data_IF_677100425121
#
_entry.id   IF_677100425121
#
_cell.length_a   1.000
_cell.length_b   1.000
_cell.length_c   1.000
_cell.angle_alpha   90.00
_cell.angle_beta   90.00
_cell.angle_gamma   90.00
#
_symmetry.space_group_name_H-M   'P 1'
#
loop_
_entity.id
_entity.type
_entity.pdbx_description
1 polymer ?
#
# COMPACT_ATOMS: atom_id res chain seq x y z
N UNK A 1 -18.44 -10.77 -19.49
CA UNK A 1 -18.51 -11.18 -17.92
C UNK A 1 -17.78 -9.62 -18.12
N UNK A 2 -18.21 -9.50 -16.99
CA UNK A 2 -17.58 -8.36 -16.21
C UNK A 2 -15.89 -8.70 -15.25
N UNK A 3 -15.02 -8.75 -15.44
CA UNK A 3 -13.94 -9.03 -14.99
C UNK A 3 -13.91 -8.86 -13.36
N UNK A 4 -14.14 -10.00 -12.39
CA UNK A 4 -14.02 -9.44 -10.98
C UNK A 4 -12.76 -9.20 -10.43
N UNK A 5 -12.35 -8.44 -9.19
CA UNK A 5 -11.20 -7.74 -8.83
C UNK A 5 -10.43 -9.34 -8.62
N UNK A 6 -10.58 -10.58 -7.85
CA UNK A 6 -10.04 -11.29 -7.85
C UNK A 6 -9.56 -11.82 -9.51
N UNK A 7 -9.67 -11.90 -10.08
CA UNK A 7 -9.53 -12.73 -11.34
C UNK A 7 -8.64 -11.91 -12.12
N UNK A 8 -8.70 -10.22 -12.17
CA UNK A 8 -7.55 -9.41 -12.06
C UNK A 8 -6.38 -9.58 -11.44
N UNK A 9 -6.59 -9.86 -10.43
CA UNK A 9 -5.16 -10.16 -9.30
C UNK A 9 -4.63 -11.16 -9.70
N UNK A 10 -5.67 -12.36 -10.03
CA UNK A 10 -4.95 -13.48 -10.72
C UNK A 10 -4.07 -13.82 -11.95
N UNK A 11 -4.63 -12.27 -12.69
CA UNK A 11 -3.96 -12.13 -13.99
C UNK A 11 -2.65 -11.52 -13.85
N UNK A 12 -2.28 -10.80 -12.38
CA UNK A 12 -1.45 -9.77 -11.76
C UNK A 12 -0.26 -10.67 -11.06
N UNK A 13 -0.98 -11.76 -10.31
CA UNK A 13 0.09 -13.12 -9.64
C UNK A 13 -0.49 -13.86 -10.04
N UNK A 14 0.11 -14.68 -11.03
CA UNK A 14 -0.36 -15.63 -11.10
C UNK A 14 -0.30 -17.18 -10.18
N UNK A 15 0.57 -16.75 -9.33
CA UNK A 15 0.58 -18.12 -7.84
C UNK A 15 -1.02 -17.79 -7.85
N UNK A 16 -1.74 -17.06 -7.49
CA UNK A 16 -3.26 -16.72 -6.86
C UNK A 16 -3.97 -17.80 -7.95
N UNK A 17 -3.91 -18.07 -8.48
CA UNK A 17 -4.48 -18.95 -10.01
C UNK A 17 -4.71 -20.61 -9.19
N UNK A 18 -3.39 -21.05 -8.10
CA UNK A 18 -3.59 -22.27 -7.78
C UNK A 18 -4.60 -21.91 -6.22
N UNK A 19 -5.08 -20.51 -5.79
CA UNK A 19 -5.97 -20.96 -4.35
C UNK A 19 -7.34 -20.15 -5.18
N UNK A 20 -8.34 -21.39 -4.09
CA UNK A 20 -9.84 -21.17 -4.50
C UNK A 20 -9.93 -20.29 -4.46
N UNK A 21 -11.06 -19.05 -4.66
CA UNK A 21 -12.09 -18.27 -4.70
C UNK A 21 -12.58 -18.04 -3.29
N UNK A 22 -12.53 -17.03 -2.44
CA UNK A 22 -13.51 -17.36 -1.52
C UNK A 22 -15.14 -17.05 -1.75
N UNK A 23 -15.80 -17.65 -0.67
CA UNK A 23 -17.43 -17.71 -1.21
C UNK A 23 -17.82 -16.45 -1.15
N UNK A 24 -17.39 -15.34 -0.25
CA UNK A 24 -17.88 -14.04 -0.11
C UNK A 24 -17.18 -12.92 -1.18
N UNK A 25 -16.90 -12.87 -1.68
CA UNK A 25 -16.79 -11.74 -3.11
C UNK A 25 -17.01 -10.54 -2.61
N UNK A 26 -17.71 -9.93 -1.71
CA UNK A 26 -17.85 -8.48 -1.60
C UNK A 26 -16.93 -8.09 -0.18
N UNK A 27 -16.74 -8.37 0.70
CA UNK A 27 -15.88 -7.76 1.73
C UNK A 27 -14.55 -7.99 1.73
N UNK A 28 -13.81 -6.77 1.60
CA UNK A 28 -12.28 -6.46 1.40
C UNK A 28 -11.59 -6.87 2.40
N UNK A 29 -12.02 -7.63 3.90
CA UNK A 29 -10.97 -8.33 4.59
C UNK A 29 -11.20 -9.56 4.08
N UNK A 30 -12.07 -10.61 3.31
CA UNK A 30 -11.83 -11.50 2.68
C UNK A 30 -11.29 -11.67 1.36
N UNK A 31 -11.14 -10.41 0.48
CA UNK A 31 -9.72 -10.37 -0.49
C UNK A 31 -8.79 -9.96 0.13
N UNK A 32 -8.66 -9.46 1.17
CA UNK A 32 -7.02 -9.28 1.67
C UNK A 32 -6.25 -10.54 2.21
N UNK A 33 -7.25 -11.18 3.34
CA UNK A 33 -7.00 -12.80 3.74
C UNK A 33 -6.83 -13.52 2.54
N UNK A 34 -7.46 -13.82 1.36
CA UNK A 34 -7.22 -14.55 0.22
C UNK A 34 -6.32 -13.81 0.00
N UNK A 35 -5.53 -12.47 -0.68
CA UNK A 35 -4.54 -12.23 -1.27
C UNK A 35 -3.46 -12.48 -0.42
N UNK A 36 -2.94 -12.64 0.78
CA UNK A 36 -1.90 -13.10 1.54
C UNK A 36 -2.30 -14.62 2.31
N UNK A 37 -3.24 -15.45 1.50
CA UNK A 37 -3.27 -16.84 2.37
C UNK A 37 -1.88 -17.47 2.09
N UNK A 38 -0.94 -17.72 1.14
CA UNK A 38 0.11 -18.19 0.40
C UNK A 38 1.56 -17.46 0.86
N UNK A 39 1.19 -16.20 0.40
CA UNK A 39 2.35 -14.87 0.11
C UNK A 39 1.50 -13.30 0.90
N UNK A 40 2.37 -12.55 0.63
CA UNK A 40 2.29 -11.25 1.61
C UNK A 40 2.61 -10.48 0.24
N UNK A 41 1.32 -9.88 -0.49
CA UNK A 41 0.96 -9.10 -1.54
C UNK A 41 0.27 -7.88 -1.49
N UNK A 42 -0.51 -7.95 0.02
CA UNK A 42 -1.29 -6.25 0.44
C UNK A 42 -0.28 -5.94 1.77
N UNK A 43 -0.06 -5.21 2.52
CA UNK A 43 0.51 -4.81 3.39
C UNK A 43 -0.24 -3.71 4.04
N UNK A 44 -0.42 -3.86 5.70
CA UNK A 44 -1.14 -2.86 5.91
C UNK A 44 -0.17 -2.08 6.61
N UNK A 45 -0.13 -1.00 7.88
CA UNK A 45 0.37 0.15 7.98
C UNK A 45 -0.10 0.59 8.84
N UNK A 46 0.17 0.90 9.97
CA UNK A 46 -0.30 1.87 10.88
C UNK A 46 0.15 3.09 11.18
N UNK A 47 0.00 3.99 10.99
CA UNK A 47 1.58 5.60 10.71
C UNK A 47 1.92 5.93 11.60
N UNK A 48 1.20 5.49 12.91
CA UNK A 48 1.99 5.83 14.05
C UNK A 48 3.21 4.80 14.65
N UNK A 49 3.13 3.59 13.55
CA UNK A 49 3.83 2.84 13.96
C UNK A 49 4.60 2.29 12.17
N UNK A 50 4.88 3.01 11.93
CA UNK A 50 5.21 3.47 10.30
C UNK A 50 6.73 2.32 10.36
N UNK A 51 7.31 1.85 11.49
CA UNK A 51 8.45 0.97 11.21
C UNK A 51 7.93 -0.59 10.40
N UNK A 52 6.62 -0.17 10.86
CA UNK A 52 5.62 -2.09 10.94
C UNK A 52 5.47 -1.70 9.48
N UNK A 53 5.77 -1.45 8.57
CA UNK A 53 5.14 -0.94 7.33
C UNK A 53 4.93 -2.37 6.14
N UNK A 54 5.22 -3.23 6.75
CA UNK A 54 5.28 -4.27 5.45
C UNK A 54 6.30 -4.71 4.76
N UNK A 55 7.12 -3.88 4.39
CA UNK A 55 8.27 -3.30 3.34
C UNK A 55 9.18 -4.97 2.99
N UNK A 56 9.61 -5.32 4.02
CA UNK A 56 10.64 -6.86 4.51
C UNK A 56 9.65 -7.87 4.41
N UNK A 57 8.32 -7.66 4.16
CA UNK A 57 7.53 -9.18 3.72
C UNK A 57 6.91 -9.28 2.91
N UNK A 58 6.55 -8.00 2.00
CA UNK A 58 6.56 -7.94 0.38
C UNK A 58 6.80 -8.75 -0.23
N UNK A 59 6.00 -9.69 -0.77
CA UNK A 59 6.50 -10.96 -1.61
C UNK A 59 6.95 -10.05 -3.31
N UNK A 60 6.30 -9.31 -3.34
CA UNK A 60 6.79 -8.63 -4.88
C UNK A 60 7.91 -7.96 -4.28
N UNK A 61 8.21 -7.18 -3.58
CA UNK A 61 9.69 -6.46 -3.23
C UNK A 61 10.95 -7.62 -3.06
N UNK A 62 10.47 -9.20 -2.78
CA UNK A 62 10.72 -9.81 -2.20
C UNK A 62 11.68 -10.13 -3.48
N UNK A 63 10.17 -10.88 -4.33
CA UNK A 63 10.67 -10.99 -5.52
C UNK A 63 11.73 -10.42 -6.81
N UNK A 64 10.76 -8.97 -6.58
CA UNK A 64 11.95 -8.10 -7.29
C UNK A 64 13.10 -7.56 -6.88
N UNK A 65 14.12 -8.25 -5.88
CA UNK A 65 14.65 -7.88 -5.23
C UNK A 65 15.00 -6.16 -4.84
N UNK A 66 14.09 -5.21 -4.29
CA UNK A 66 14.26 -4.26 -3.65
C UNK A 66 15.32 -4.62 -1.98
N UNK A 67 15.95 -3.29 -2.36
CA UNK A 67 16.73 -3.25 -0.82
C UNK A 67 15.45 -2.85 -0.16
N UNK A 68 15.37 -3.77 0.41
CA UNK A 68 14.28 -3.32 2.05
C UNK A 68 14.94 -2.46 2.93
N UNK A 69 16.28 -2.99 3.20
CA UNK A 69 17.13 -2.27 4.48
C UNK A 69 16.93 -0.62 3.81
N UNK A 70 17.68 -0.48 2.48
CA UNK A 70 17.73 0.82 1.84
C UNK A 70 16.47 1.36 1.75
N UNK A 71 15.69 1.20 1.25
CA UNK A 71 14.23 1.82 1.18
C UNK A 71 13.98 2.27 3.06
N UNK A 72 13.91 1.27 3.69
CA UNK A 72 13.70 1.48 5.42
C UNK A 72 14.46 2.46 5.96
N UNK A 73 15.94 3.25 5.20
CA UNK A 73 16.61 3.45 6.43
C UNK A 73 16.03 5.08 5.25
N UNK A 74 15.71 5.15 4.02
CA UNK A 74 15.36 6.65 3.53
C UNK A 74 14.09 7.19 3.99
N UNK A 75 13.73 6.00 4.39
CA UNK A 75 11.84 6.39 4.98
C UNK A 75 12.16 7.45 6.44
N UNK A 76 13.01 6.29 7.07
CA UNK A 76 13.62 6.58 8.63
C UNK A 76 14.36 8.49 8.73
N UNK A 77 15.05 8.47 7.88
CA UNK A 77 15.78 9.66 7.20
C UNK A 77 14.89 11.28 7.01
N UNK A 78 14.40 10.81 5.91
CA UNK A 78 13.38 11.80 6.03
C UNK A 78 12.53 12.14 6.41
N UNK A 79 12.00 11.48 7.52
CA UNK A 79 11.21 11.24 8.66
C UNK A 79 11.95 11.80 9.82
N UNK A 80 13.07 12.12 9.92
CA UNK A 80 14.17 12.51 11.25
C UNK A 80 14.40 13.56 10.54
N UNK A 81 14.56 14.01 9.24
CA UNK A 81 14.80 15.54 8.74
C UNK A 81 12.98 16.35 8.88
N UNK A 82 12.22 15.39 9.00
CA UNK A 82 10.67 16.24 9.13
C UNK A 82 10.96 16.33 10.68
N UNK A 83 11.30 15.32 11.34
CA UNK A 83 10.81 15.93 12.77
C UNK A 83 11.43 16.99 13.31
N UNK A 84 12.89 16.91 13.27
CA UNK A 84 13.88 17.84 13.79
C UNK A 84 13.78 19.23 13.11
N UNK A 85 12.99 19.44 12.05
CA UNK A 85 12.52 20.68 11.49
C UNK A 85 11.40 21.43 12.68
N UNK A 86 10.49 20.08 13.05
CA UNK A 86 9.63 20.94 14.42
C UNK A 86 10.48 21.45 15.71
N UNK A 87 11.44 20.74 15.86
CA UNK A 87 12.16 20.71 17.15
C UNK A 87 12.64 22.26 17.63
N UNK A 88 12.45 22.68 16.51
CA UNK A 88 12.91 24.55 16.06
C UNK A 88 11.77 25.34 16.14
N UNK A 89 10.67 25.00 15.75
CA UNK A 89 9.61 26.60 15.80
C UNK A 89 8.49 26.00 16.37
N UNK A 90 7.78 25.14 17.38
CA UNK A 90 6.74 25.62 18.35
C UNK A 90 6.74 24.62 19.39
N UNK A 91 6.82 25.26 20.60
CA UNK A 91 6.52 24.32 21.96
C UNK A 91 5.47 24.05 22.33
N UNK A 92 4.34 23.96 21.43
CA UNK A 92 2.32 23.94 21.74
C UNK A 92 2.29 22.87 20.68
N UNK A 93 2.39 21.83 21.44
CA UNK A 93 1.67 20.12 20.95
C UNK A 93 0.33 20.53 20.73
N UNK A 94 -0.66 20.89 19.76
CA UNK A 94 -2.15 20.75 19.71
C UNK A 94 -2.39 19.71 18.82
N UNK A 95 -3.50 18.95 19.09
CA UNK A 95 -4.10 17.80 18.51
C UNK A 95 -4.30 17.92 16.80
N UNK A 96 -4.21 19.13 16.39
CA UNK A 96 -4.09 19.65 14.88
C UNK A 96 -3.34 19.55 14.35
N UNK A 97 -1.79 19.44 15.41
CA UNK A 97 -0.16 19.05 15.09
C UNK A 97 -0.08 16.97 14.77
N UNK A 98 -0.95 16.93 15.42
CA UNK A 98 -0.32 15.47 15.34
C UNK A 98 -1.36 14.87 14.40
N UNK A 99 -2.23 15.07 13.68
CA UNK A 99 -3.12 15.21 12.09
C UNK A 99 -2.25 15.53 11.20
N UNK A 100 -1.27 16.83 11.35
CA UNK A 100 -0.99 17.02 9.89
C UNK A 100 0.11 16.09 10.14
N UNK A 101 1.02 15.85 10.87
CA UNK A 101 2.48 15.07 11.54
C UNK A 101 2.01 13.82 10.46
N UNK A 102 1.19 12.81 11.48
CA UNK A 102 0.58 11.88 10.62
C UNK A 102 0.61 12.03 9.04
N UNK A 103 -0.23 12.32 8.16
CA UNK A 103 -0.38 12.73 7.15
C UNK A 103 1.00 13.12 6.17
N UNK A 104 2.24 13.36 6.99
CA UNK A 104 3.41 14.10 6.99
C UNK A 104 4.16 12.48 6.50
N UNK A 105 3.87 12.20 7.60
CA UNK A 105 4.36 10.71 7.38
C UNK A 105 4.42 9.57 7.03
N UNK A 106 2.71 9.23 6.45
CA UNK A 106 2.26 8.86 5.61
C UNK A 106 2.56 9.08 4.19
N UNK A 107 2.93 10.48 3.58
CA UNK A 107 3.39 10.96 2.38
C UNK A 107 4.53 10.60 2.44
N UNK A 108 5.67 10.81 3.27
CA UNK A 108 6.96 10.50 3.35
C UNK A 108 7.12 8.90 2.89
N UNK A 109 6.77 8.05 3.41
CA UNK A 109 6.27 6.63 3.46
C UNK A 109 6.13 6.34 2.16
N UNK A 110 5.14 6.31 1.62
CA UNK A 110 4.82 6.23 0.30
C UNK A 110 5.53 6.57 -0.90
N UNK A 111 5.82 7.70 -1.21
CA UNK A 111 6.83 8.37 -1.42
C UNK A 111 8.07 7.79 -1.68
N UNK A 112 8.26 7.44 -0.74
CA UNK A 112 10.01 6.37 -0.60
C UNK A 112 9.36 5.41 -1.58
N UNK A 113 8.27 4.49 -1.06
CA UNK A 113 7.92 3.33 -1.41
C UNK A 113 7.45 3.30 -2.88
N UNK A 114 7.09 4.36 -3.31
CA UNK A 114 6.99 4.87 -4.77
C UNK A 114 8.04 4.74 -5.58
N UNK A 115 9.11 5.52 -4.80
CA UNK A 115 10.50 5.73 -5.50
C UNK A 115 11.26 4.61 -5.75
N UNK A 116 11.29 3.55 -5.38
CA UNK A 116 11.81 2.07 -4.84
C UNK A 116 11.10 0.77 -6.08
N UNK A 117 9.68 1.42 -6.20
CA UNK A 117 9.04 0.33 -6.61
C UNK A 117 9.13 0.84 -8.56
N UNK A 118 9.13 2.26 -8.83
CA UNK A 118 9.42 2.75 -10.04
C UNK A 118 10.62 1.56 -11.07
N UNK A 119 11.66 2.28 -10.13
CA UNK A 119 13.11 1.19 -10.61
C UNK A 119 13.14 -0.07 -10.40
N UNK A 120 11.82 -0.56 -10.31
CA UNK A 120 11.45 -2.06 -10.32
C UNK A 120 10.22 -2.50 -11.73
N UNK A 121 9.88 -0.94 -12.03
CA UNK A 121 8.75 -1.12 -13.12
C UNK A 121 7.38 -1.72 -12.10
N UNK A 122 7.63 -1.52 -10.93
CA UNK A 122 6.09 -1.11 -10.79
C UNK A 122 5.47 -0.17 -10.19
N UNK A 123 4.09 -0.23 -9.76
CA UNK A 123 3.44 0.79 -9.78
C UNK A 123 2.45 0.75 -7.75
N UNK A 124 2.29 1.50 -7.52
CA UNK A 124 2.31 1.82 -6.07
C UNK A 124 0.85 1.97 -5.92
N UNK A 125 -0.18 1.24 -5.24
CA UNK A 125 -1.47 1.02 -5.45
C UNK A 125 -1.82 1.48 -3.56
N UNK A 126 -2.35 2.55 -3.17
CA UNK A 126 -2.58 2.64 -2.06
C UNK A 126 -4.47 2.71 -1.68
N UNK A 127 -4.92 2.01 -0.46
CA UNK A 127 -5.97 1.68 -0.50
C UNK A 127 -6.19 2.51 1.03
N UNK A 128 -6.83 3.69 0.74
CA UNK A 128 -7.40 5.02 1.54
C UNK A 128 -7.85 4.48 2.73
N UNK A 129 -7.79 4.81 4.20
CA UNK A 129 -9.26 4.96 5.06
C UNK A 129 -8.00 5.39 6.71
N UNK A 130 -8.39 5.03 7.51
CA UNK A 130 -7.63 5.70 8.73
C UNK A 130 -6.18 5.40 8.80
N UNK A 131 -6.19 3.59 8.71
CA UNK A 131 -4.42 3.04 8.80
C UNK A 131 -4.66 2.38 7.49
N UNK A 132 -4.01 2.71 6.70
CA UNK A 132 -4.12 2.39 4.67
C UNK A 132 -3.22 0.73 4.66
N UNK A 133 -3.56 0.30 3.65
CA UNK A 133 -2.99 -0.33 3.00
C UNK A 133 -2.16 -0.16 1.76
N UNK A 134 -1.54 -1.12 1.27
CA UNK A 134 -0.57 -0.86 -0.20
C UNK A 134 -0.29 -2.08 -0.71
N UNK A 135 -0.16 -2.18 -1.69
CA UNK A 135 0.78 -3.27 -2.84
C UNK A 135 1.01 -2.49 -3.56
N UNK A 136 2.09 -3.11 -4.35
CA UNK A 136 2.56 -3.09 -5.43
C UNK A 136 2.04 -4.11 -6.87
N UNK A 137 2.21 -3.18 -7.84
CA UNK A 137 2.27 -3.98 -9.46
C UNK A 137 2.68 -4.22 -10.35
N UNK A 138 3.15 -5.05 -11.35
CA UNK A 138 3.91 -4.79 -12.16
C UNK A 138 3.44 -3.28 -12.86
N UNK A 139 4.18 -2.36 -13.27
CA UNK A 139 3.96 -1.72 -14.20
C UNK A 139 3.08 -2.03 -15.17
N UNK A 140 1.96 -1.47 -15.37
CA UNK A 140 0.75 -1.55 -16.68
C UNK A 140 0.59 -0.10 -17.53
N UNK A 141 -0.50 -0.36 -18.37
CA UNK A 141 -0.69 1.11 -18.87
C UNK A 141 -1.79 1.84 -17.81
N UNK A 142 -1.15 3.16 -18.02
CA UNK A 142 -2.54 3.87 -16.96
C UNK A 142 -3.96 3.16 -17.28
N UNK A 143 -4.39 2.91 -18.36
CA UNK A 143 -5.94 2.82 -18.20
C UNK A 143 -6.01 1.27 -17.72
N UNK A 144 -5.13 0.57 -17.46
CA UNK A 144 -5.23 -0.92 -16.97
C UNK A 144 -4.97 -0.59 -15.66
N UNK A 145 -4.10 0.09 -14.72
CA UNK A 145 -4.07 0.54 -13.54
C UNK A 145 -5.33 1.48 -13.04
N UNK A 146 -5.80 2.20 -13.55
CA UNK A 146 -7.16 2.73 -13.36
C UNK A 146 -8.30 2.26 -13.60
N UNK A 147 -8.46 0.51 -14.17
CA UNK A 147 -9.43 -0.46 -14.52
C UNK A 147 -9.26 -1.07 -13.04
N UNK A 148 -7.87 -1.12 -12.57
CA UNK A 148 -7.98 -2.12 -10.99
C UNK A 148 -8.54 -1.31 -9.94
N UNK A 149 -8.03 0.00 -10.23
CA UNK A 149 -8.81 0.86 -9.00
C UNK A 149 -10.51 1.10 -9.29
N UNK A 150 -10.82 1.04 -10.30
CA UNK A 150 -12.14 1.29 -10.50
C UNK A 150 -13.14 0.08 -9.88
N UNK A 151 -12.64 -0.84 -10.56
CA UNK A 151 -13.33 -2.43 -10.51
C UNK A 151 -12.87 -2.77 -8.84
N UNK A 152 -11.61 -2.59 -7.48
CA UNK A 152 -11.65 -2.46 -6.56
C UNK A 152 -12.93 -1.72 -5.91
N UNK A 153 -12.97 -0.41 -6.50
CA UNK A 153 -13.65 0.95 -5.56
C UNK A 153 -15.52 0.36 -5.56
N UNK A 154 -15.46 -0.25 -7.05
CA UNK A 154 -16.51 -0.99 -7.15
C UNK A 154 -17.23 -2.29 -6.12
N UNK A 155 -16.07 -3.10 -6.16
CA UNK A 155 -16.48 -4.39 -5.90
C UNK A 155 -16.34 -4.25 -4.08
N UNK A 156 -16.14 -3.04 -3.29
CA UNK A 156 -15.80 -3.07 -1.79
C UNK A 156 -16.56 -1.84 -1.39
N UNK A 157 -17.44 -0.96 -2.33
CA UNK A 157 -18.25 0.22 -2.13
C UNK A 157 -19.03 0.54 -0.61
N UNK A 158 -19.13 -0.77 -0.20
CA UNK A 158 -19.75 -0.44 1.04
C UNK A 158 -18.92 -0.85 1.80
N UNK A 159 -17.63 -0.74 2.28
CA UNK A 159 -16.37 -0.71 2.75
C UNK A 159 -16.15 0.60 2.93
N UNK A 160 -15.67 1.38 4.36
CA UNK A 160 -15.09 2.20 4.13
C UNK A 160 -13.73 2.73 4.02
N UNK A 161 -13.50 2.34 2.63
CA UNK A 161 -12.14 2.72 1.69
C UNK A 161 -12.41 2.55 0.42
N UNK A 162 -11.34 3.04 0.10
CA UNK A 162 -11.40 3.40 -1.40
C UNK A 162 -9.23 3.06 -1.69
N UNK A 163 -9.62 2.08 -3.02
CA UNK A 163 -7.98 2.21 -3.57
C UNK A 163 -7.91 3.10 -4.73
N UNK A 164 -6.73 3.67 -4.47
CA UNK A 164 -6.10 5.05 -5.55
C UNK A 164 -4.71 4.65 -5.86
N UNK A 165 -3.86 5.28 -7.36
CA UNK A 165 -3.06 5.25 -7.78
C UNK A 165 -1.58 6.64 -6.40
N UNK A 166 -0.87 5.46 -6.43
CA UNK A 166 -0.22 6.76 -5.54
C UNK A 166 1.18 7.30 -6.39
#
# INVERSE_FOLDING_TARGET
MTQNIYEIFQEIFPELKQQDLPDDLTEFTTFRDWLNQDHSFIQYVEIKEYEDNGINESTVFQQKQVDAEALNQAIENEIDIFFESFEYEDEDDDADDIEVQQQKVEAILFDQIKLFAEQKQLSLLVIFRENPYWLVVPTQDELQLQRIVDVFNQSFKRDDLTMGMY
#
